data_IF_304858148643
#
_entry.id   IF_304858148643
#
_cell.length_a   1.000
_cell.length_b   1.000
_cell.length_c   1.000
_cell.angle_alpha   90.00
_cell.angle_beta   90.00
_cell.angle_gamma   90.00
#
_symmetry.space_group_name_H-M   'P 1'
#
loop_
_entity.id
_entity.type
_entity.pdbx_description
1 polymer ?
#
# COMPACT_ATOMS: atom_id res chain seq x y z
N UNK A 1 5.44 12.94 -7.29
CA UNK A 1 4.95 11.39 -7.76
C UNK A 1 4.18 10.92 -6.60
N UNK A 2 2.52 10.68 -7.15
CA UNK A 2 1.76 9.89 -6.37
C UNK A 2 1.03 8.65 -6.73
N UNK A 3 1.74 7.42 -5.70
CA UNK A 3 1.51 6.20 -6.10
C UNK A 3 0.41 5.88 -5.13
N UNK A 4 -0.48 5.48 -5.66
CA UNK A 4 -1.88 5.22 -5.05
C UNK A 4 -1.86 3.23 -5.01
N UNK A 5 -2.39 2.26 -4.01
CA UNK A 5 -2.86 1.18 -4.24
C UNK A 5 -4.64 0.90 -3.79
N UNK A 6 -5.03 -0.02 -4.22
CA UNK A 6 -6.32 -0.70 -3.31
C UNK A 6 -6.20 -0.37 -2.44
N UNK A 7 -6.86 0.80 -1.74
CA UNK A 7 -7.20 0.98 0.08
C UNK A 7 -7.65 -0.43 0.71
N UNK A 8 -8.13 -1.96 0.06
CA UNK A 8 -8.24 -2.64 1.24
C UNK A 8 -6.94 -3.02 1.02
N UNK A 9 -6.18 -3.91 -0.09
CA UNK A 9 -4.74 -4.50 -0.11
C UNK A 9 -4.40 -3.68 0.65
N UNK A 10 -3.78 -2.17 0.65
CA UNK A 10 -3.24 -1.06 1.94
C UNK A 10 -3.54 -1.69 3.14
N UNK A 11 -4.81 -2.58 3.58
CA UNK A 11 -5.20 -2.51 5.01
C UNK A 11 -4.54 -3.86 5.09
N UNK A 12 -5.00 -4.82 4.28
CA UNK A 12 -3.88 -6.06 4.06
C UNK A 12 -2.72 -6.40 4.14
N UNK A 13 -1.90 -5.97 3.18
CA UNK A 13 -0.68 -5.68 3.19
C UNK A 13 -0.10 -5.05 5.01
N UNK A 14 -0.72 -4.12 5.73
CA UNK A 14 -0.41 -3.35 6.63
C UNK A 14 -0.55 -4.43 7.73
N UNK A 15 -1.30 -5.32 8.16
CA UNK A 15 -2.12 -5.93 8.61
C UNK A 15 -1.13 -7.07 9.32
N UNK A 16 -1.04 -8.08 7.63
CA UNK A 16 -0.13 -8.97 8.08
C UNK A 16 1.63 -8.63 8.25
N UNK A 17 1.75 -7.05 7.42
CA UNK A 17 3.45 -6.89 7.86
C UNK A 17 3.70 -6.27 9.06
N UNK A 18 2.52 -5.51 9.69
CA UNK A 18 3.14 -5.13 11.03
C UNK A 18 2.71 -6.07 12.06
N UNK A 19 2.76 -7.53 12.17
CA UNK A 19 2.54 -8.18 13.06
C UNK A 19 3.99 -8.71 13.17
N UNK A 20 5.12 -8.74 12.31
CA UNK A 20 6.06 -9.08 12.20
C UNK A 20 7.51 -8.22 12.22
N UNK A 21 7.00 -6.77 11.45
CA UNK A 21 7.75 -5.89 11.10
C UNK A 21 9.19 -5.31 12.09
N UNK A 22 10.14 -5.02 11.81
CA UNK A 22 11.28 -4.69 12.56
C UNK A 22 11.42 -3.34 12.64
N UNK A 23 10.44 -2.28 11.88
CA UNK A 23 10.64 -0.78 11.90
C UNK A 23 10.69 0.36 13.21
N UNK A 24 11.25 0.82 12.93
CA UNK A 24 11.44 1.41 15.05
C UNK A 24 10.31 1.96 15.55
N UNK A 25 9.44 2.30 14.66
CA UNK A 25 8.51 3.38 14.58
C UNK A 25 7.11 2.12 15.25
N UNK A 26 7.24 1.06 14.55
CA UNK A 26 6.15 0.04 15.12
C UNK A 26 6.78 -0.62 16.23
N UNK A 27 7.73 -0.62 16.79
CA UNK A 27 8.59 -1.22 17.98
C UNK A 27 8.79 -0.57 19.03
N UNK A 28 8.26 0.55 18.87
CA UNK A 28 8.69 1.75 20.12
C UNK A 28 7.08 1.52 21.08
N UNK A 29 7.32 1.40 22.45
CA UNK A 29 6.13 2.02 22.94
C UNK A 29 5.61 3.22 23.02
N UNK A 30 3.94 3.00 23.31
CA UNK A 30 3.08 4.22 23.10
C UNK A 30 2.03 4.42 24.25
N UNK A 31 1.75 5.80 24.86
CA UNK A 31 0.66 5.42 25.66
C UNK A 31 -0.33 5.22 25.18
N UNK A 32 -0.97 5.28 23.82
CA UNK A 32 -2.18 4.94 23.02
C UNK A 32 -2.24 3.37 23.22
N UNK A 33 -1.39 2.17 23.26
CA UNK A 33 -1.20 1.28 23.36
C UNK A 33 -1.47 0.77 24.77
N UNK A 34 -1.08 1.32 25.73
CA UNK A 34 -1.07 1.12 27.01
C UNK A 34 0.60 0.43 27.66
N UNK A 35 1.36 1.53 26.98
CA UNK A 35 2.63 1.29 26.92
C UNK A 35 3.33 0.46 25.77
N UNK A 36 2.58 -0.74 25.19
CA UNK A 36 2.62 -1.53 24.34
C UNK A 36 3.44 -1.08 22.81
N UNK A 37 4.60 -1.54 22.17
CA UNK A 37 4.47 -0.76 20.62
C UNK A 37 3.48 -1.57 19.50
N UNK A 38 3.38 -0.64 18.92
CA UNK A 38 2.44 -1.26 17.35
C UNK A 38 2.36 -2.31 17.21
N UNK A 39 3.23 -2.89 17.23
CA UNK A 39 3.62 -4.68 16.85
C UNK A 39 3.05 -5.55 17.45
N UNK A 40 3.38 -5.12 19.19
CA UNK A 40 2.93 -5.70 20.51
C UNK A 40 1.36 -6.04 20.17
N UNK A 41 0.69 -4.47 20.14
CA UNK A 41 -0.71 -4.31 19.98
C UNK A 41 -1.77 -4.92 18.98
N UNK A 42 -1.15 -4.74 17.38
CA UNK A 42 -1.69 -5.65 16.75
C UNK A 42 -1.68 -7.88 16.48
N UNK A 43 -0.11 -7.05 17.06
CA UNK A 43 0.19 -9.21 17.34
C UNK A 43 -1.04 -9.58 18.74
N UNK A 44 -1.42 -9.23 19.17
CA UNK A 44 -2.24 -9.49 20.62
C UNK A 44 -4.10 -9.45 20.14
N UNK A 45 -4.06 -9.04 18.91
CA UNK A 45 -5.97 -9.43 18.23
C UNK A 45 -5.83 -10.74 18.25
N UNK A 46 -7.10 -11.10 18.35
CA UNK A 46 -6.87 -12.64 18.77
C UNK A 46 -6.92 -13.16 16.78
N UNK A 47 -7.74 -12.84 16.40
CA UNK A 47 -7.72 -13.04 14.91
C UNK A 47 -7.17 -12.59 14.07
N UNK A 48 -7.08 -12.84 12.52
CA UNK A 48 -6.88 -12.02 11.39
C UNK A 48 -8.05 -10.98 11.03
N UNK A 49 -9.19 -11.45 11.47
CA UNK A 49 -10.31 -10.26 11.15
C UNK A 49 -10.09 -9.00 12.20
N UNK A 50 -9.06 -8.93 13.33
CA UNK A 50 -9.35 -8.60 14.38
C UNK A 50 -8.29 -7.31 14.24
N UNK A 51 -7.13 -8.34 13.27
CA UNK A 51 -5.85 -7.86 13.22
C UNK A 51 -6.10 -6.62 12.34
N UNK A 52 -7.18 -6.95 10.53
CA UNK A 52 -6.98 -5.97 9.54
C UNK A 52 -8.31 -4.94 10.34
N UNK A 53 -9.33 -5.17 10.98
CA UNK A 53 -9.53 -4.20 11.79
C UNK A 53 -9.46 -3.39 12.25
N UNK A 54 -7.89 -4.03 13.63
CA UNK A 54 -7.26 -2.65 14.25
C UNK A 54 -6.23 -1.48 12.93
N UNK A 55 -6.03 -2.55 12.04
CA UNK A 55 -5.36 -1.90 10.89
C UNK A 55 -6.18 -0.85 10.06
N UNK A 56 -7.43 -1.35 10.11
CA UNK A 56 -8.54 0.25 8.90
C UNK A 56 -8.31 1.14 10.30
N UNK A 57 -8.35 0.96 11.84
CA UNK A 57 -8.14 2.10 12.76
C UNK A 57 -7.12 2.81 12.89
N UNK A 58 -5.69 2.58 13.00
CA UNK A 58 -4.52 2.72 13.27
C UNK A 58 -3.68 2.86 11.86
N UNK A 59 -2.61 2.48 11.54
CA UNK A 59 -1.32 3.09 10.23
C UNK A 59 -1.98 2.53 9.00
N UNK A 60 -2.81 1.53 8.63
CA UNK A 60 -3.13 1.30 7.45
C UNK A 60 -4.87 2.25 7.36
N UNK A 61 -5.43 2.79 7.88
CA UNK A 61 -6.27 3.48 7.83
C UNK A 61 -5.83 4.90 7.54
N UNK A 62 -4.95 5.16 8.47
CA UNK A 62 -4.37 6.49 8.30
C UNK A 62 -3.26 6.70 6.75
N UNK A 63 -2.65 5.61 6.20
CA UNK A 63 -2.44 5.54 4.99
C UNK A 63 -4.05 5.83 3.77
N UNK A 64 -5.04 5.14 3.98
CA UNK A 64 -5.90 5.49 3.20
C UNK A 64 -6.35 6.59 3.48
N UNK A 65 -6.60 7.24 4.53
CA UNK A 65 -7.11 8.50 4.54
C UNK A 65 -6.06 9.90 4.26
N UNK A 66 -5.07 9.41 4.08
CA UNK A 66 -4.06 10.41 3.73
C UNK A 66 -4.21 10.21 1.74
N UNK A 67 -4.03 8.92 1.17
CA UNK A 67 -4.63 9.02 -0.25
C UNK A 67 -5.60 9.79 -1.16
N UNK A 68 -7.03 9.14 0.10
CA UNK A 68 -8.34 9.84 -0.09
C UNK A 68 -8.27 11.43 0.09
N UNK A 69 -6.96 12.16 0.90
CA UNK A 69 -7.09 13.26 1.36
C UNK A 69 -5.83 14.44 0.70
N UNK A 70 -5.50 13.10 -1.00
CA UNK A 70 -4.97 13.74 -1.63
C UNK A 70 -4.82 15.28 -2.33
N UNK A 71 -4.39 16.43 -2.53
CA UNK A 71 -5.29 17.45 -3.41
C UNK A 71 -4.74 17.44 -4.69
N UNK A 72 -5.59 17.06 -5.59
CA UNK A 72 -5.89 16.68 -6.43
C UNK A 72 -6.51 18.18 -7.71
N UNK A 73 -5.94 19.33 -7.11
CA UNK A 73 -6.29 20.80 -7.83
C UNK A 73 -4.48 20.82 -8.37
N UNK A 74 -3.45 19.41 -7.69
CA UNK A 74 -2.13 19.72 -7.89
C UNK A 74 -2.06 18.63 -9.25
N UNK A 75 -3.02 17.91 -9.80
CA UNK A 75 -2.48 16.95 -10.50
C UNK A 75 -1.64 17.50 -11.80
N UNK A 76 -1.93 18.26 -12.34
CA UNK A 76 -0.83 18.87 -13.39
C UNK A 76 0.53 18.94 -13.41
N UNK A 77 1.08 19.06 -11.97
CA UNK A 77 2.66 19.03 -11.20
C UNK A 77 2.70 17.72 -10.49
N UNK A 78 1.64 16.53 -10.72
CA UNK A 78 2.26 15.29 -9.89
C UNK A 78 1.29 13.84 -11.30
N UNK A 79 2.70 13.31 -10.72
CA UNK A 79 2.82 12.00 -11.71
C UNK A 79 1.54 11.24 -10.93
N UNK A 80 0.80 10.65 -10.97
CA UNK A 80 -0.10 9.60 -10.28
C UNK A 80 0.31 7.98 -11.26
N UNK A 81 0.38 7.22 -10.11
CA UNK A 81 0.34 6.07 -10.83
C UNK A 81 0.30 4.65 -9.68
N UNK A 82 -0.68 4.11 -9.95
CA UNK A 82 -1.23 2.85 -8.97
C UNK A 82 -0.14 1.72 -9.27
N UNK A 83 -0.16 1.54 -7.79
CA UNK A 83 0.79 0.02 -7.44
C UNK A 83 0.64 -1.20 -8.48
N UNK A 84 -0.90 -1.22 -8.61
CA UNK A 84 -1.01 -2.36 -8.96
C UNK A 84 -0.41 -2.50 -10.84
N UNK A 85 -0.60 -1.54 -11.31
CA UNK A 85 0.05 -1.31 -12.65
C UNK A 85 1.78 -1.43 -12.96
N UNK A 86 2.20 -0.95 -11.87
CA UNK A 86 3.71 -0.91 -11.40
C UNK A 86 4.23 -1.89 -11.18
N UNK A 87 3.37 -2.85 -10.43
CA UNK A 87 4.21 -3.91 -10.69
C UNK A 87 3.96 -5.20 -11.70
N UNK A 88 3.11 -5.24 -12.67
CA UNK A 88 3.03 -5.37 -14.09
C UNK A 88 3.54 -5.02 -14.97
N UNK A 89 4.06 -3.73 -14.95
CA UNK A 89 4.89 -2.82 -16.10
C UNK A 89 6.00 -3.31 -16.49
N UNK A 90 6.47 -4.88 -16.65
CA UNK A 90 7.34 -5.28 -17.56
C UNK A 90 7.93 -4.79 -18.74
N UNK A 91 6.97 -4.30 -19.72
CA UNK A 91 7.11 -3.46 -20.71
C UNK A 91 7.55 -2.23 -20.63
N UNK A 92 7.90 -1.72 -19.17
CA UNK A 92 8.24 -0.26 -18.57
C UNK A 92 7.66 0.57 -19.45
N UNK A 93 6.11 0.65 -19.51
CA UNK A 93 5.24 2.02 -19.99
C UNK A 93 4.90 2.63 -19.60
N UNK A 94 5.07 2.55 -17.98
CA UNK A 94 4.93 3.73 -16.85
C UNK A 94 6.06 4.29 -16.37
N UNK A 95 7.13 3.27 -16.24
CA UNK A 95 8.05 3.69 -15.50
C UNK A 95 9.07 4.76 -16.41
N UNK A 96 9.05 5.01 -17.82
CA UNK A 96 9.91 6.01 -18.49
C UNK A 96 9.10 7.28 -18.28
N UNK A 97 8.04 7.66 -18.41
CA UNK A 97 7.48 8.70 -18.40
C UNK A 97 7.37 9.35 -17.10
N UNK A 98 7.59 8.41 -15.81
CA UNK A 98 7.19 8.73 -14.29
C UNK A 98 8.76 9.28 -14.02
N UNK A 99 9.73 9.26 -14.91
CA UNK A 99 10.95 9.04 -14.48
C UNK A 99 11.44 10.29 -15.22
N UNK A 100 11.04 10.52 -16.32
CA UNK A 100 11.48 11.59 -17.02
C UNK A 100 10.49 13.02 -16.36
N UNK A 101 9.50 12.23 -15.33
CA UNK A 101 8.48 13.52 -15.02
C UNK A 101 9.28 14.13 -13.48
N UNK A 102 10.42 13.25 -13.21
CA UNK A 102 10.97 13.29 -12.11
C UNK A 102 12.67 14.09 -12.45
N UNK A 103 12.59 14.47 -13.75
CA UNK A 103 13.74 15.12 -14.35
C UNK A 103 14.89 14.04 -14.97
N UNK A 104 14.57 12.85 -15.04
CA UNK A 104 15.76 11.90 -15.80
C UNK A 104 15.38 11.93 -16.99
N UNK A 105 17.16 12.18 -17.56
CA UNK A 105 16.90 12.33 -18.85
C UNK A 105 18.15 11.12 -19.71
N UNK A 106 18.70 11.39 -21.02
CA UNK A 106 19.45 10.59 -21.57
C UNK A 106 20.21 8.94 -20.59
N UNK A 107 21.34 9.59 -20.40
CA UNK A 107 22.01 8.20 -20.31
C UNK A 107 21.75 7.98 -18.51
N UNK A 108 21.04 9.04 -17.46
CA UNK A 108 20.68 8.74 -16.22
C UNK A 108 19.45 8.05 -16.20
N UNK A 109 18.91 8.49 -17.07
CA UNK A 109 17.39 7.33 -17.21
C UNK A 109 17.26 5.98 -18.17
N UNK A 110 18.20 6.16 -18.37
CA UNK A 110 19.06 4.44 -19.05
C UNK A 110 19.45 3.69 -17.68
N UNK A 111 20.08 4.33 -16.89
CA UNK A 111 20.71 3.58 -15.56
C UNK A 111 19.14 3.53 -14.54
N UNK A 112 18.59 4.42 -14.70
CA UNK A 112 17.52 4.50 -13.63
C UNK A 112 16.28 3.46 -14.32
N UNK A 113 16.13 3.13 -15.50
CA UNK A 113 15.65 2.28 -15.88
C UNK A 113 15.94 0.80 -16.14
N UNK A 114 17.48 0.94 -15.65
CA UNK A 114 17.59 -0.33 -15.38
C UNK A 114 17.75 -0.45 -14.04
N UNK A 115 17.99 0.03 -12.92
CA UNK A 115 17.69 -0.08 -11.80
C UNK A 115 15.79 -0.59 -11.33
N UNK A 116 15.09 0.16 -12.13
CA UNK A 116 13.85 -0.04 -11.81
C UNK A 116 13.50 -2.18 -12.43
N UNK A 117 14.08 -2.16 -13.75
CA UNK A 117 13.98 -3.72 -13.94
C UNK A 117 15.01 -4.80 -12.87
N UNK A 118 16.14 -4.25 -12.51
CA UNK A 118 16.91 -5.36 -11.65
C UNK A 118 15.82 -5.67 -10.03
N UNK A 119 15.26 -4.20 -9.69
CA UNK A 119 14.58 -4.13 -8.37
C UNK A 119 13.25 -4.52 -8.16
N UNK A 120 12.61 -4.72 -9.91
CA UNK A 120 11.12 -4.60 -9.34
C UNK A 120 10.88 -6.06 -8.90
N UNK A 121 9.45 -6.39 -8.64
CA UNK A 121 8.99 -7.48 -8.65
C UNK A 121 8.88 -8.59 -10.11
N UNK A 122 8.67 -7.92 -10.85
CA UNK A 122 9.12 -8.41 -12.52
C UNK A 122 10.46 -8.99 -12.86
N UNK A 123 11.43 -8.26 -11.94
CA UNK A 123 13.05 -8.39 -12.17
C UNK A 123 13.80 -9.38 -11.02
N UNK A 124 13.22 -10.39 -10.69
CA UNK A 124 13.79 -11.43 -9.54
C UNK A 124 14.02 -10.55 -8.56
N UNK A 125 13.95 -9.48 -8.08
CA UNK A 125 14.17 -8.87 -6.41
C UNK A 125 13.18 -9.35 -5.36
N UNK A 126 12.37 -10.17 -5.69
CA UNK A 126 11.34 -10.64 -5.17
C UNK A 126 11.97 -11.61 -4.18
N UNK A 127 12.06 -11.47 -2.61
CA UNK A 127 13.13 -12.49 -2.42
C UNK A 127 13.72 -12.23 -2.00
N UNK A 128 14.84 -11.66 -2.13
CA UNK A 128 16.28 -11.75 -1.87
C UNK A 128 16.08 -10.69 -0.54
N UNK A 129 15.51 -10.17 -0.19
CA UNK A 129 15.48 -9.29 1.65
C UNK A 129 14.86 -10.41 2.40
N UNK A 130 15.63 -10.69 3.17
CA UNK A 130 14.85 -11.84 4.88
C UNK A 130 14.14 -10.64 5.51
N UNK A 131 13.89 -9.16 5.63
CA UNK A 131 13.04 -8.43 5.80
C UNK A 131 11.63 -8.10 5.08
N UNK A 132 11.73 -8.85 4.50
CA UNK A 132 10.38 -9.83 3.67
C UNK A 132 9.14 -8.53 3.89
N UNK A 133 9.38 -6.97 3.04
CA UNK A 133 8.24 -6.02 2.97
C UNK A 133 6.88 -6.96 2.14
N UNK A 134 7.70 -7.94 0.75
CA UNK A 134 6.55 -8.30 -0.31
C UNK A 134 6.21 -9.58 0.27
N UNK A 135 4.73 -9.73 1.26
CA UNK A 135 4.27 -10.81 1.07
C UNK A 135 4.18 -11.90 0.19
N UNK A 136 3.28 -11.33 -0.80
CA UNK A 136 2.45 -12.04 -2.45
C UNK A 136 2.82 -10.61 -4.03
N UNK A 137 3.31 -9.94 -3.20
CA UNK A 137 3.32 -8.95 -4.38
C UNK A 137 2.18 -8.59 -5.36
N UNK A 138 0.86 -9.02 -5.20
CA UNK A 138 -0.02 -8.95 -6.06
C UNK A 138 -1.02 -8.11 -5.43
N UNK A 139 -1.75 -7.86 -6.47
CA UNK A 139 -2.83 -6.89 -6.49
C UNK A 139 -4.70 -7.66 -6.77
N UNK A 140 -5.09 -7.18 -5.49
CA UNK A 140 -6.35 -7.85 -5.34
C UNK A 140 -6.52 -9.00 -4.74
N UNK A 141 -5.63 -8.50 -3.48
CA UNK A 141 -5.83 -10.08 -2.16
C UNK A 141 -7.07 -10.00 -1.40
N UNK A 142 -7.70 -8.56 -1.45
CA UNK A 142 -9.06 -8.65 -0.60
C UNK A 142 -10.08 -9.17 -1.10
N UNK A 143 -9.94 -9.91 -2.96
CA UNK A 143 -11.32 -10.61 -2.70
C UNK A 143 -10.95 -11.91 -2.38
N UNK A 144 -10.25 -11.92 -1.72
CA UNK A 144 -10.13 -13.58 -0.84
C UNK A 144 -10.19 -13.36 0.56
N UNK A 145 -9.22 -12.15 1.10
CA UNK A 145 -9.41 -12.23 2.65
C UNK A 145 -10.96 -11.23 2.89
N UNK A 146 -11.22 -10.17 2.33
CA UNK A 146 -12.38 -10.02 2.84
C UNK A 146 -13.50 -10.77 2.94
N UNK A 147 -14.07 -10.61 4.13
CA UNK A 147 -15.75 -11.65 4.46
C UNK A 147 -15.97 -10.60 4.78
N UNK A 148 -17.65 -10.49 4.39
CA UNK A 148 -18.66 -9.62 4.53
C UNK A 148 -18.68 -8.55 5.88
N UNK A 149 -18.17 -9.00 6.89
CA UNK A 149 -18.08 -8.48 8.08
C UNK A 149 -16.92 -7.71 7.78
N UNK A 150 -15.53 -7.62 7.52
CA UNK A 150 -14.74 -7.09 6.85
C UNK A 150 -15.06 -5.83 5.77
N UNK A 151 -16.27 -6.30 4.84
CA UNK A 151 -16.45 -4.80 3.83
C UNK A 151 -17.20 -4.22 4.43
N UNK A 152 -18.16 -4.54 5.48
CA UNK A 152 -18.90 -3.83 6.11
C UNK A 152 -17.96 -2.57 7.05
N UNK A 153 -17.44 -3.43 7.95
CA UNK A 153 -16.29 -2.74 8.75
C UNK A 153 -15.49 -1.69 7.87
N UNK A 154 -15.08 -1.91 6.37
CA UNK A 154 -13.72 -1.24 6.04
C UNK A 154 -15.28 0.21 5.34
N UNK A 155 -16.48 -0.28 5.01
CA UNK A 155 -17.47 1.33 4.19
C UNK A 155 -17.94 1.78 5.26
N UNK A 156 -17.74 1.18 6.62
CA UNK A 156 -18.35 1.77 7.70
C UNK A 156 -16.76 3.39 8.21
N UNK A 157 -15.94 2.44 7.83
CA UNK A 157 -14.80 3.65 8.15
C UNK A 157 -14.08 4.68 6.87
N UNK A 158 -14.22 3.84 5.84
CA UNK A 158 -13.99 4.94 4.27
C UNK A 158 -15.39 5.05 3.66
N UNK A 159 -16.17 5.31 3.68
CA UNK A 159 -17.15 4.99 2.85
C UNK A 159 -17.38 5.71 1.43
N UNK A 160 -15.99 6.32 0.87
CA UNK A 160 -16.04 7.08 -0.12
C UNK A 160 -14.86 6.78 -0.89
N UNK A 161 -13.67 6.00 -0.39
CA UNK A 161 -12.34 5.96 -0.37
C UNK A 161 -12.61 5.18 -1.96
N UNK A 162 -12.85 4.43 -2.12
CA UNK A 162 -12.68 3.21 -2.79
C UNK A 162 -13.48 4.12 -4.24
N UNK A 163 -14.49 5.16 -4.40
CA UNK A 163 -14.83 5.69 -5.44
C UNK A 163 -14.12 6.92 -5.90
N UNK A 164 -13.30 7.52 -4.77
CA UNK A 164 -12.67 8.87 -4.93
C UNK A 164 -11.26 8.50 -5.70
N UNK A 165 -10.70 7.31 -4.83
CA UNK A 165 -9.85 6.45 -5.43
C UNK A 165 -10.03 5.73 -7.17
N UNK A 166 -10.89 5.73 -7.66
CA UNK A 166 -11.41 4.96 -8.77
C UNK A 166 -11.08 3.58 -8.79
N UNK A 167 -10.90 3.06 -7.47
CA UNK A 167 -11.36 1.64 -7.78
C UNK A 167 -12.80 1.11 -7.40
N UNK A 168 -13.78 1.26 -7.18
CA UNK A 168 -14.91 1.37 -7.81
C UNK A 168 -16.14 2.48 -8.10
N UNK A 169 -16.86 1.76 -8.65
CA UNK A 169 -18.33 2.65 -9.54
C UNK A 169 -18.69 3.11 -8.56
N UNK A 170 -19.42 2.77 -7.48
CA UNK A 170 -20.45 2.92 -6.41
C UNK A 170 -20.13 2.15 -5.27
N UNK A 171 -20.81 1.92 -4.24
CA UNK A 171 -20.96 1.35 -3.02
C UNK A 171 -21.21 -0.37 -3.03
N UNK A 172 -21.51 -0.50 -3.76
CA UNK A 172 -21.99 -1.73 -4.13
C UNK A 172 -20.64 -2.99 -5.09
N UNK A 173 -20.05 -3.70 -4.39
CA UNK A 173 -18.33 -4.05 -3.97
C UNK A 173 -17.56 -5.49 -3.19
#
# INVERSE_FOLDING_TARGET
VHVIRDPRDVVISGGFYHVKTVEKWANNPKKEYGGKSYRQAISAQPTDHDKLVFEMDHAGGKTVREMVGWDYSLKDICFEARYEDLIVDRGLKIFPPMMKFLGYEGARLDTALKFVRDLSLFGGAAGSDPADHIRSGEGRQWVNVFTPELKAAFKQRFPDALQRLGYENGAEW
#
